data_IF_290699951335
#
_entry.id   IF_290699951335
#
_cell.length_a   1.000
_cell.length_b   1.000
_cell.length_c   1.000
_cell.angle_alpha   90.00
_cell.angle_beta   90.00
_cell.angle_gamma   90.00
#
_symmetry.space_group_name_H-M   'P 1'
#
loop_
_entity.id
_entity.type
_entity.pdbx_description
1 polymer ?
#
# COMPACT_ATOMS: atom_id res chain seq x y z
N UNK A 1 -16.65 -12.48 11.11
CA UNK A 1 -16.44 -11.80 10.02
C UNK A 1 -15.94 -10.96 9.43
N UNK A 2 -15.10 -11.12 8.65
CA UNK A 2 -13.86 -10.26 7.86
C UNK A 2 -14.43 -9.26 7.29
N UNK A 3 -15.25 -9.83 6.61
CA UNK A 3 -16.08 -8.95 5.38
C UNK A 3 -17.74 -9.94 5.31
N UNK A 4 -18.26 -9.29 4.17
CA UNK A 4 -19.06 -10.16 3.28
C UNK A 4 -19.13 -9.90 1.78
N UNK A 5 -19.38 -10.70 1.06
CA UNK A 5 -19.78 -10.36 -0.49
C UNK A 5 -21.16 -10.77 -0.76
N UNK A 6 -21.42 -10.09 -1.96
CA UNK A 6 -22.67 -9.78 -2.66
C UNK A 6 -22.19 -10.39 -4.17
N UNK A 7 -23.35 -11.74 -4.61
CA UNK A 7 -23.34 -11.97 -5.78
C UNK A 7 -24.44 -11.34 -6.28
N UNK A 8 -24.06 -10.60 -7.41
CA UNK A 8 -25.06 -10.05 -8.42
C UNK A 8 -25.11 -11.08 -9.85
N UNK A 9 -25.88 -11.79 -10.39
CA UNK A 9 -26.10 -12.25 -11.45
C UNK A 9 -27.24 -11.82 -12.79
N UNK A 10 -26.73 -11.63 -13.46
CA UNK A 10 -27.12 -10.90 -14.53
C UNK A 10 -27.18 -11.66 -16.31
N UNK A 11 -28.03 -12.57 -16.62
CA UNK A 11 -27.74 -13.60 -18.10
C UNK A 11 -26.60 -14.32 -17.95
N UNK A 12 -25.37 -13.66 -18.33
CA UNK A 12 -24.09 -14.29 -18.52
C UNK A 12 -23.00 -13.63 -17.99
N UNK A 13 -23.13 -12.90 -16.71
CA UNK A 13 -22.14 -12.36 -15.99
C UNK A 13 -22.44 -12.28 -14.71
N UNK A 14 -21.21 -12.64 -14.04
CA UNK A 14 -21.27 -12.84 -12.01
C UNK A 14 -20.34 -11.60 -11.71
N UNK A 15 -20.75 -10.80 -10.79
CA UNK A 15 -20.69 -9.60 -10.20
C UNK A 15 -20.80 -9.80 -8.68
N UNK A 16 -19.52 -9.74 -8.19
CA UNK A 16 -18.70 -10.36 -6.97
C UNK A 16 -18.57 -8.41 -6.14
N UNK A 17 -19.72 -8.56 -5.05
CA UNK A 17 -19.75 -6.68 -4.80
C UNK A 17 -18.81 -7.18 -3.15
N UNK A 18 -17.48 -6.67 -2.74
CA UNK A 18 -16.90 -6.90 -1.36
C UNK A 18 -17.14 -5.93 -0.69
N UNK A 19 -17.47 -6.08 1.03
CA UNK A 19 -17.45 -5.22 1.69
C UNK A 19 -16.67 -5.16 3.07
N UNK A 20 -15.54 -4.84 3.43
CA UNK A 20 -15.53 -5.47 4.90
C UNK A 20 -15.98 -4.56 6.14
N UNK A 21 -16.17 -5.47 6.76
CA UNK A 21 -16.81 -5.11 7.92
C UNK A 21 -15.67 -4.67 8.88
N UNK A 22 -15.79 -3.63 9.52
CA UNK A 22 -14.86 -2.69 10.68
C UNK A 22 -15.17 -3.06 12.42
N UNK A 23 -16.76 -3.22 12.05
CA UNK A 23 -16.68 -3.30 13.51
C UNK A 23 -17.54 -4.70 13.47
N UNK A 24 -17.07 -5.91 14.78
CA UNK A 24 -17.44 -6.93 14.83
C UNK A 24 -18.93 -6.76 14.78
N UNK A 25 -19.25 -8.27 13.65
CA UNK A 25 -20.82 -8.38 13.45
C UNK A 25 -21.67 -9.25 14.15
N UNK A 26 -21.63 -8.24 15.26
CA UNK A 26 -22.53 -8.49 16.33
C UNK A 26 -23.87 -7.84 15.62
N UNK A 27 -24.75 -9.01 15.76
CA UNK A 27 -26.08 -8.80 15.69
C UNK A 27 -26.62 -7.97 16.94
N UNK A 28 -27.00 -6.59 16.55
CA UNK A 28 -27.08 -5.65 18.14
C UNK A 28 -28.10 -6.14 18.66
N UNK A 29 -28.03 -6.37 19.41
CA UNK A 29 -29.15 -6.79 20.42
C UNK A 29 -29.40 -5.25 20.97
N UNK A 30 -30.50 -4.78 20.64
CA UNK A 30 -31.61 -3.92 20.85
C UNK A 30 -30.86 -3.45 22.22
N UNK A 31 -30.04 -2.56 22.59
CA UNK A 31 -30.13 -1.85 23.80
C UNK A 31 -31.28 -0.48 24.05
N UNK A 32 -31.73 -0.18 22.74
CA UNK A 32 -33.39 0.19 23.48
C UNK A 32 -34.37 -0.29 22.90
N UNK A 33 -35.60 0.63 24.06
CA UNK A 33 -36.50 -0.58 24.20
C UNK A 33 -37.59 -0.65 22.58
N UNK A 34 -37.66 -0.13 22.05
CA UNK A 34 -38.06 -0.33 20.71
C UNK A 34 -36.96 -0.01 19.81
N UNK A 35 -36.69 -0.92 18.68
CA UNK A 35 -36.38 -1.05 17.38
C UNK A 35 -37.07 -1.10 15.94
N UNK A 36 -37.40 0.32 15.38
CA UNK A 36 -38.18 0.41 14.51
C UNK A 36 -37.47 0.24 13.27
N UNK A 37 -38.64 0.09 12.04
CA UNK A 37 -38.06 0.10 10.94
C UNK A 37 -39.61 0.71 10.15
N UNK A 38 -39.05 1.51 9.45
CA UNK A 38 -40.31 2.29 8.14
C UNK A 38 -40.17 1.52 7.02
N UNK A 39 -41.43 0.91 7.19
CA UNK A 39 -41.51 -0.41 5.91
C UNK A 39 -42.98 0.14 5.39
N UNK A 40 -42.92 0.74 4.04
CA UNK A 40 -44.36 0.73 3.32
C UNK A 40 -45.55 1.64 4.04
N UNK A 41 -45.40 2.57 4.37
CA UNK A 41 -45.41 3.61 5.13
C UNK A 41 -45.57 3.94 6.81
N UNK A 42 -45.20 2.75 7.11
CA UNK A 42 -45.91 2.43 8.88
C UNK A 42 -44.14 1.89 9.36
N UNK A 43 -44.61 2.09 10.56
CA UNK A 43 -43.70 1.77 11.96
C UNK A 43 -43.74 0.70 12.45
N UNK A 44 -42.52 -0.15 12.18
CA UNK A 44 -42.91 -1.87 12.47
C UNK A 44 -41.73 -1.73 13.42
N UNK A 45 -42.17 -2.47 13.91
CA UNK A 45 -41.05 -3.64 15.59
C UNK A 45 -40.38 -4.50 15.55
N UNK A 46 -38.99 -4.14 14.72
CA UNK A 46 -38.24 -5.43 14.60
C UNK A 46 -37.78 -6.24 15.72
N UNK A 47 -39.01 -7.64 15.54
CA UNK A 47 -38.65 -8.35 17.19
C UNK A 47 -37.62 -9.84 16.64
N UNK A 48 -36.68 -9.43 15.22
CA UNK A 48 -35.53 -10.30 15.03
C UNK A 48 -34.31 -9.58 14.94
N UNK A 49 -33.50 -10.47 15.01
CA UNK A 49 -32.17 -10.05 14.96
C UNK A 49 -31.77 -9.67 13.33
N UNK A 50 -31.32 -8.24 12.94
CA UNK A 50 -31.01 -7.62 12.12
C UNK A 50 -29.59 -7.57 11.72
N UNK A 51 -29.08 -7.83 11.00
CA UNK A 51 -27.88 -7.01 10.30
C UNK A 51 -27.71 -5.85 8.89
N UNK A 52 -27.16 -5.23 9.33
CA UNK A 52 -27.08 -4.25 8.07
C UNK A 52 -25.84 -4.14 6.96
N UNK A 53 -26.31 -4.21 6.08
CA UNK A 53 -25.63 -4.11 4.79
C UNK A 53 -25.29 -2.14 4.31
N UNK A 54 -24.12 -2.07 4.40
CA UNK A 54 -23.32 -0.59 4.40
C UNK A 54 -24.31 -0.42 2.75
N UNK A 55 -24.26 0.51 2.57
CA UNK A 55 -24.66 1.22 1.04
C UNK A 55 -23.30 1.64 0.38
N UNK A 56 -22.25 1.56 1.10
CA UNK A 56 -20.64 1.80 -0.36
C UNK A 56 -20.02 -0.09 0.12
N UNK A 57 -19.63 -0.29 -1.03
CA UNK A 57 -18.81 -0.98 -1.51
C UNK A 57 -17.15 -0.72 -1.26
N UNK A 58 -16.28 -1.94 -0.99
CA UNK A 58 -14.84 -1.48 -0.76
C UNK A 58 -14.54 -1.82 -2.08
N UNK A 59 -14.92 -2.97 -3.06
CA UNK A 59 -13.77 -3.16 -4.21
C UNK A 59 -15.29 -4.11 -5.12
N UNK A 60 -15.02 -4.53 -6.36
CA UNK A 60 -16.23 -5.36 -7.22
C UNK A 60 -14.94 -5.80 -7.84
N UNK A 61 -15.30 -7.35 -8.09
CA UNK A 61 -14.90 -7.92 -9.00
C UNK A 61 -16.08 -8.29 -9.94
N UNK A 62 -15.50 -8.29 -11.23
CA UNK A 62 -16.05 -8.33 -12.13
C UNK A 62 -15.03 -9.26 -13.26
N UNK A 63 -15.82 -10.40 -13.64
CA UNK A 63 -14.56 -11.69 -14.28
C UNK A 63 -13.25 -11.51 -14.15
N UNK A 64 -11.92 -10.94 -15.18
CA UNK A 64 -11.01 -10.69 -14.40
C UNK A 64 -10.54 -9.87 -14.06
N UNK A 65 -11.38 -8.46 -13.78
CA UNK A 65 -11.35 -7.41 -13.55
C UNK A 65 -11.62 -7.04 -11.98
N UNK A 66 -10.75 -5.85 -11.25
CA UNK A 66 -11.13 -5.49 -9.92
C UNK A 66 -11.07 -4.31 -9.80
N UNK A 67 -12.72 -3.51 -9.40
CA UNK A 67 -12.19 -2.40 -9.60
C UNK A 67 -12.30 -1.54 -7.55
N UNK A 68 -11.01 -1.57 -7.81
CA UNK A 68 -10.89 -0.75 -6.00
C UNK A 68 -11.57 0.67 -5.70
N UNK A 69 -12.40 0.92 -4.98
CA UNK A 69 -12.64 2.26 -4.55
C UNK A 69 -11.75 2.27 -3.42
N UNK A 70 -12.15 0.84 -2.24
CA UNK A 70 -10.92 1.06 -1.00
C UNK A 70 -9.78 0.34 -0.63
N UNK A 71 -8.63 0.88 -1.06
CA UNK A 71 -7.46 0.00 -1.14
C UNK A 71 -7.09 -0.88 -0.05
N UNK A 72 -7.45 0.12 1.80
CA UNK A 72 -7.00 -0.40 2.73
C UNK A 72 -7.83 -1.32 3.39
N UNK A 73 -9.44 -1.35 2.48
CA UNK A 73 -9.94 -2.86 2.83
C UNK A 73 -9.90 -3.88 2.10
N UNK A 74 -9.44 -3.65 0.58
CA UNK A 74 -9.14 -4.82 -0.11
C UNK A 74 -7.47 -5.33 0.53
N UNK A 75 -6.62 -4.17 0.46
CA UNK A 75 -5.13 -4.99 1.15
C UNK A 75 -5.45 -5.58 2.30
N UNK A 76 -6.39 -5.30 3.22
CA UNK A 76 -6.91 -5.93 4.32
C UNK A 76 -7.54 -7.77 4.67
N UNK A 77 -8.05 -7.25 3.78
CA UNK A 77 -9.44 -8.50 3.19
C UNK A 77 -8.77 -9.58 2.27
N UNK A 78 -7.43 -9.37 1.51
CA UNK A 78 -6.47 -9.79 0.50
C UNK A 78 -5.40 -10.48 1.25
N UNK A 79 -5.08 -9.83 2.81
CA UNK A 79 -4.25 -10.33 3.35
C UNK A 79 -2.46 -9.50 2.72
N UNK A 80 -2.64 -8.97 1.80
CA UNK A 80 -0.99 -8.04 1.29
C UNK A 80 -0.54 -7.98 1.71
N UNK A 81 -0.58 -7.65 3.33
CA UNK A 81 1.07 -7.36 3.96
C UNK A 81 1.95 -8.68 3.88
N UNK A 82 1.03 -10.10 3.81
CA UNK A 82 2.32 -10.84 3.19
C UNK A 82 2.90 -11.01 2.33
N UNK A 83 2.05 -10.59 1.13
CA UNK A 83 3.04 -10.35 0.32
C UNK A 83 3.93 -9.12 0.51
N UNK A 84 3.86 -8.38 1.09
CA UNK A 84 4.76 -7.39 1.32
C UNK A 84 5.85 -7.89 1.85
N UNK A 85 5.57 -8.70 3.45
CA UNK A 85 6.79 -9.16 3.82
C UNK A 85 7.42 -10.36 2.89
N UNK A 86 6.76 -10.84 2.35
CA UNK A 86 7.43 -12.16 1.27
C UNK A 86 8.51 -11.15 0.26
N UNK A 87 7.68 -10.07 -0.02
CA UNK A 87 8.72 -9.19 -1.22
C UNK A 87 10.03 -8.74 -0.59
N UNK A 88 9.55 -8.19 0.32
CA UNK A 88 10.89 -7.32 1.30
C UNK A 88 11.62 -8.35 1.58
N UNK A 89 11.43 -9.59 2.09
CA UNK A 89 12.53 -10.60 2.56
C UNK A 89 13.31 -11.21 1.21
N UNK A 90 12.44 -11.07 0.00
CA UNK A 90 13.15 -11.85 -1.40
C UNK A 90 14.12 -10.33 -1.30
N UNK A 91 13.87 -9.18 -1.42
CA UNK A 91 14.65 -8.12 -1.64
C UNK A 91 15.96 -7.96 -0.79
N UNK A 92 15.96 -8.60 0.44
CA UNK A 92 16.94 -8.42 1.58
C UNK A 92 17.85 -9.55 1.48
N UNK A 93 17.37 -10.54 0.78
CA UNK A 93 18.33 -11.64 -0.14
C UNK A 93 19.35 -11.10 -1.47
N UNK A 94 18.43 -10.76 -2.37
CA UNK A 94 18.63 -9.65 -3.11
C UNK A 94 20.27 -9.98 -3.45
N UNK A 95 21.62 -10.37 -4.09
CA UNK A 95 22.48 -9.74 -3.86
C UNK A 95 23.15 -8.33 -4.56
N UNK A 96 22.16 -8.07 -5.84
CA UNK A 96 22.06 -7.10 -6.09
C UNK A 96 21.67 -5.86 -5.68
N UNK A 97 20.82 -6.60 -4.95
CA UNK A 97 20.35 -5.40 -3.92
C UNK A 97 21.07 -5.04 -2.54
N UNK A 98 21.61 -5.96 -2.01
CA UNK A 98 22.61 -6.30 -1.05
C UNK A 98 24.06 -5.50 -1.40
N UNK A 99 24.35 -5.83 -3.15
CA UNK A 99 25.66 -5.01 -2.87
C UNK A 99 25.27 -3.56 -2.89
N UNK A 100 24.13 -3.03 -3.38
CA UNK A 100 24.31 -1.58 -3.34
C UNK A 100 24.42 -0.95 -1.79
N UNK A 101 24.32 -1.68 -1.14
CA UNK A 101 24.43 -1.00 0.63
C UNK A 101 25.71 -1.03 1.54
N UNK A 102 26.12 -0.36 2.02
CA UNK A 102 27.94 -0.99 2.70
C UNK A 102 27.64 -1.84 3.22
N UNK A 103 26.29 -1.57 4.56
CA UNK A 103 25.03 -2.75 5.70
C UNK A 103 23.80 -2.39 5.22
N UNK A 104 23.48 -3.03 5.13
CA UNK A 104 22.21 -3.47 4.94
C UNK A 104 21.07 -3.39 6.19
N UNK A 105 21.77 -3.58 7.29
CA UNK A 105 21.13 -3.78 8.42
C UNK A 105 20.28 -2.65 8.82
N UNK A 106 20.51 -1.24 9.03
CA UNK A 106 19.98 -0.08 9.22
C UNK A 106 18.32 0.37 8.29
N UNK A 107 18.41 -0.24 7.05
CA UNK A 107 17.11 -0.25 6.31
C UNK A 107 16.39 -1.52 6.56
N UNK A 108 16.88 -2.38 7.05
CA UNK A 108 16.04 -3.49 7.59
C UNK A 108 15.26 -3.04 8.96
N UNK A 109 16.09 -2.58 9.69
CA UNK A 109 15.76 -2.09 10.92
C UNK A 109 14.83 -1.06 10.92
N UNK A 110 15.24 -0.38 10.17
CA UNK A 110 14.08 1.09 9.55
C UNK A 110 12.49 0.79 9.01
N UNK A 111 12.52 -0.38 7.97
CA UNK A 111 11.36 -1.28 7.53
C UNK A 111 10.66 -1.71 8.65
N UNK A 112 11.24 -2.74 9.27
CA UNK A 112 10.82 -3.35 10.52
C UNK A 112 9.31 -3.96 9.81
N UNK A 113 8.09 -3.96 11.43
CA UNK A 113 6.99 -4.38 10.28
C UNK A 113 6.16 -3.10 10.08
N UNK A 114 6.34 -2.07 9.64
CA UNK A 114 5.81 -1.14 9.21
C UNK A 114 5.40 -1.41 7.54
N UNK A 115 3.75 -1.54 7.72
CA UNK A 115 2.99 -2.22 6.74
C UNK A 115 3.16 -0.76 5.53
N UNK A 116 3.56 0.32 5.77
CA UNK A 116 3.53 1.29 4.80
C UNK A 116 5.27 1.27 3.79
N UNK A 117 6.21 0.87 5.21
CA UNK A 117 7.67 0.91 4.56
C UNK A 117 7.32 -0.51 3.69
N UNK A 118 7.18 -1.56 4.31
CA UNK A 118 6.78 -2.91 3.50
C UNK A 118 6.42 -2.99 1.93
N UNK A 119 5.42 -2.18 2.02
CA UNK A 119 4.86 -1.60 0.64
C UNK A 119 5.27 -1.28 -0.27
N UNK A 120 6.58 -0.11 0.08
CA UNK A 120 7.08 0.56 -0.46
C UNK A 120 8.75 0.03 -0.85
N UNK A 121 9.36 -1.15 -0.15
CA UNK A 121 10.22 -1.86 -0.91
C UNK A 121 9.43 -3.46 -1.42
N UNK A 122 8.59 -3.25 -1.59
CA UNK A 122 8.13 -4.37 -2.30
C UNK A 122 7.83 -3.35 -3.78
N UNK A 123 7.23 -2.06 -3.89
CA UNK A 123 7.54 -1.34 -4.91
C UNK A 123 9.17 -1.19 -5.77
N UNK A 124 9.55 -0.69 -5.01
CA UNK A 124 11.46 -0.62 -4.90
C UNK A 124 11.85 -2.12 -5.65
N UNK A 125 11.62 -3.67 -4.96
CA UNK A 125 11.35 -4.79 -5.77
C UNK A 125 11.14 -5.05 -6.65
N UNK A 126 9.73 -4.20 -7.09
CA UNK A 126 8.95 -4.31 -8.42
C UNK A 126 9.94 -3.62 -9.53
N UNK A 127 10.37 -2.28 -9.33
CA UNK A 127 10.73 -1.10 -9.82
C UNK A 127 11.74 -1.62 -10.53
N UNK A 128 12.68 -2.58 -9.59
CA UNK A 128 14.30 -3.07 -9.38
C UNK A 128 15.11 -1.64 -10.52
N UNK A 129 14.65 -0.45 -10.34
CA UNK A 129 15.69 0.30 -10.50
C UNK A 129 17.43 0.42 -9.91
N UNK A 130 17.28 -0.22 -8.54
CA UNK A 130 18.40 -0.51 -8.31
C UNK A 130 19.91 -1.27 -8.95
N UNK A 131 18.70 -2.14 -9.73
CA UNK A 131 19.38 -3.26 -10.45
C UNK A 131 20.41 -2.61 -11.47
N UNK A 132 20.07 -1.25 -12.07
CA UNK A 132 20.33 -0.44 -13.31
C UNK A 132 21.38 0.48 -13.05
N UNK A 133 22.40 -0.17 -13.25
CA UNK A 133 24.14 0.36 -13.49
C UNK A 133 24.03 2.25 -13.38
N UNK A 134 23.42 2.60 -15.01
CA UNK A 134 23.33 4.20 -14.85
C UNK A 134 22.38 4.32 -14.03
N UNK A 135 21.35 4.05 -13.72
CA UNK A 135 20.53 4.52 -12.36
C UNK A 135 21.40 4.78 -11.10
N UNK A 136 21.74 3.97 -10.58
CA UNK A 136 22.72 4.51 -9.79
C UNK A 136 23.73 5.13 -9.70
N UNK A 137 24.73 5.14 -11.29
CA UNK A 137 25.66 6.33 -11.45
C UNK A 137 24.70 7.82 -11.30
N UNK A 138 23.54 8.32 -12.29
CA UNK A 138 22.86 9.24 -12.43
C UNK A 138 21.90 9.62 -10.75
N UNK A 139 22.00 8.81 -9.77
CA UNK A 139 21.48 9.26 -8.38
C UNK A 139 22.74 9.22 -7.93
N UNK A 140 23.50 9.32 -8.10
CA UNK A 140 25.18 9.90 -7.20
C UNK A 140 25.47 11.28 -7.64
N UNK A 141 25.61 11.14 -9.00
CA UNK A 141 25.39 12.61 -9.61
C UNK A 141 24.25 13.62 -9.41
N UNK A 142 22.97 13.34 -9.02
CA UNK A 142 22.10 13.98 -9.11
C UNK A 142 22.20 13.99 -7.18
N UNK A 143 22.41 13.07 -6.50
CA UNK A 143 22.54 13.71 -5.22
C UNK A 143 23.66 14.43 -4.62
N UNK A 144 24.84 14.92 -5.44
CA UNK A 144 25.78 15.25 -5.26
C UNK A 144 25.41 16.76 -5.82
N UNK A 145 24.55 17.19 -6.96
CA UNK A 145 24.11 18.01 -7.42
C UNK A 145 23.01 18.81 -6.68
N UNK A 146 22.37 18.17 -5.98
CA UNK A 146 20.87 18.76 -5.21
C UNK A 146 21.18 18.24 -3.79
N UNK A 147 22.34 18.50 -3.49
CA UNK A 147 22.64 18.24 -2.02
C UNK A 147 21.81 17.43 -0.81
N UNK A 148 21.35 16.19 -1.42
CA UNK A 148 20.77 15.23 -0.73
C UNK A 148 21.25 14.63 0.46
N UNK A 149 22.26 14.49 0.68
CA UNK A 149 23.49 14.14 1.67
C UNK A 149 23.81 12.49 1.65
N UNK A 150 23.35 12.12 1.00
CA UNK A 150 23.36 10.53 0.67
C UNK A 150 25.14 10.11 0.80
N UNK A 151 25.22 9.88 1.85
CA UNK A 151 26.98 9.24 1.80
C UNK A 151 27.14 8.03 0.53
N UNK A 152 27.99 7.77 0.01
CA UNK A 152 28.67 6.95 -0.66
C UNK A 152 29.97 6.75 -0.20
N UNK A 153 30.26 5.33 -0.41
CA UNK A 153 31.90 4.69 0.03
C UNK A 153 32.61 4.76 -1.45
N UNK A 154 33.50 4.33 -1.05
CA UNK A 154 34.90 4.37 -2.57
C UNK A 154 34.12 3.54 -3.84
N UNK A 155 33.41 2.18 -3.23
CA UNK A 155 32.93 1.42 -4.08
C UNK A 155 31.67 2.13 -4.82
N UNK A 156 31.44 3.03 -4.38
CA UNK A 156 29.96 3.55 -4.83
C UNK A 156 28.37 3.17 -4.40
N UNK A 157 28.93 1.85 -2.71
CA UNK A 157 27.72 1.93 -2.45
C UNK A 157 27.23 3.05 -1.24
N UNK A 158 26.00 3.34 -1.10
CA UNK A 158 24.84 3.44 -0.07
C UNK A 158 25.53 3.15 1.16
N UNK A 159 26.01 3.89 1.50
CA UNK A 159 26.02 3.97 3.65
C UNK A 159 24.83 4.52 4.04
N UNK A 160 24.09 3.51 4.76
CA UNK A 160 22.66 3.73 5.12
C UNK A 160 22.74 4.43 6.54
N UNK A 161 22.05 5.89 6.69
CA UNK A 161 21.79 6.30 8.10
C UNK A 161 20.49 6.47 8.28
N UNK A 162 19.96 6.64 9.62
CA UNK A 162 19.07 6.67 10.29
C UNK A 162 18.10 7.75 9.47
N UNK A 163 19.04 9.52 9.29
CA UNK A 163 19.12 10.48 8.68
C UNK A 163 18.59 10.61 7.36
N UNK A 164 18.98 9.79 6.66
CA UNK A 164 19.50 9.70 5.68
C UNK A 164 18.07 8.64 4.48
N UNK A 165 17.76 8.16 5.47
CA UNK A 165 17.03 6.37 5.09
C UNK A 165 15.74 7.20 4.38
N UNK A 166 15.13 7.67 4.89
CA UNK A 166 13.83 8.54 4.25
C UNK A 166 14.06 8.61 3.00
N UNK A 167 15.63 9.50 2.41
CA UNK A 167 15.82 9.87 1.30
C UNK A 167 15.97 8.44 0.39
N UNK A 168 16.72 7.91 1.04
CA UNK A 168 17.26 6.36 0.14
C UNK A 168 16.03 6.06 -0.11
N UNK A 169 14.76 5.87 0.51
CA UNK A 169 13.65 5.09 -0.19
C UNK A 169 12.66 6.07 -1.22
N UNK A 170 13.21 6.97 -0.89
CA UNK A 170 12.38 8.17 -2.04
C UNK A 170 13.12 7.89 -3.07
N UNK A 171 14.22 7.96 -3.45
CA UNK A 171 15.09 7.88 -4.60
C UNK A 171 14.99 6.82 -5.03
N UNK A 172 14.69 5.28 -4.46
CA UNK A 172 14.96 4.03 -4.68
C UNK A 172 13.71 3.99 -5.31
N UNK A 173 12.93 4.55 -5.18
CA UNK A 173 11.11 4.89 -5.56
C UNK A 173 11.60 5.56 -6.74
N UNK A 174 12.10 6.22 -7.22
CA UNK A 174 11.95 7.26 -8.22
C UNK A 174 10.92 8.39 -7.84
N UNK A 175 10.41 8.77 -6.39
CA UNK A 175 9.41 9.44 -6.07
C UNK A 175 10.53 11.04 -5.56
N UNK A 176 11.61 10.92 -5.61
CA UNK A 176 12.27 12.60 -5.61
C UNK A 176 12.49 13.00 -6.65
N UNK A 177 11.94 14.12 -6.94
CA UNK A 177 11.76 14.88 -8.14
C UNK A 177 12.05 16.43 -8.14
N UNK A 178 13.65 16.84 -8.93
CA UNK A 178 13.72 18.18 -9.02
C UNK A 178 12.96 18.55 -9.81
N UNK A 179 12.44 20.03 -9.68
CA UNK A 179 11.57 20.87 -10.44
C UNK A 179 12.33 21.81 -10.99
N UNK A 180 12.91 21.54 -12.80
CA UNK A 180 13.66 22.92 -13.33
C UNK A 180 12.82 24.40 -13.38
N UNK A 181 11.73 24.28 -13.00
CA UNK A 181 10.91 25.67 -13.02
C UNK A 181 10.79 26.44 -12.07
N UNK A 182 10.66 25.62 -11.07
CA UNK A 182 10.48 26.08 -9.29
C UNK A 182 12.01 25.79 -8.47
N UNK A 183 13.16 25.27 -9.25
CA UNK A 183 14.13 25.29 -8.88
C UNK A 183 14.16 24.51 -7.14
N UNK A 184 12.84 23.63 -6.98
CA UNK A 184 12.73 22.79 -5.88
C UNK A 184 13.05 21.82 -5.60
N UNK A 185 13.01 20.72 -4.84
CA UNK A 185 13.10 19.24 -5.02
C UNK A 185 11.53 19.06 -3.90
N UNK A 186 11.00 18.03 -4.13
CA UNK A 186 9.62 17.27 -3.80
C UNK A 186 9.92 16.15 -3.57
N UNK A 187 8.92 15.14 -2.78
CA UNK A 187 8.90 14.02 -2.62
C UNK A 187 7.34 13.49 -2.80
N UNK A 188 6.91 12.70 -3.84
CA UNK A 188 5.68 12.63 -4.79
C UNK A 188 5.23 11.16 -4.20
N UNK A 189 4.12 11.20 -3.78
CA UNK A 189 3.28 9.72 -3.67
C UNK A 189 3.79 8.53 -4.68
N UNK A 190 3.30 8.89 -6.01
CA UNK A 190 3.58 7.91 -6.94
C UNK A 190 4.25 8.78 -8.32
N UNK A 191 5.08 7.90 -8.99
CA UNK A 191 5.35 8.54 -10.70
C UNK A 191 4.81 7.64 -12.01
N UNK A 192 4.36 8.25 -12.72
CA UNK A 192 3.81 7.69 -14.18
C UNK A 192 4.83 8.78 -14.87
N UNK A 193 5.92 7.58 -15.93
CA UNK A 193 5.73 8.25 -17.13
C UNK A 193 4.76 8.63 -18.38
N UNK A 194 5.33 9.75 -18.53
CA UNK A 194 4.53 10.58 -19.89
C UNK A 194 4.32 10.22 -20.77
#
# INVERSE_FOLDING_TARGET
CAGYVIRLRSANRVLYCVKKVTDTWKTKKARSVLNVVFRGHQLDVLADRNFTIAKSLDFVVLENDVLVMNKAAFETLLSYKIEYVNSFDGLSRDPVFIGRFTDLKPLIDHVGTNTMHLRRMAVIHQKAYYANPDYMTRLKHVNDAEGWNIQFDAAGRIVATEETMRTIMQVLLDHRLHSRLSLSTYDVPSTAAV
#
